data_IF_419473601279
#
_entry.id   IF_419473601279
#
_cell.length_a   1.000
_cell.length_b   1.000
_cell.length_c   1.000
_cell.angle_alpha   90.00
_cell.angle_beta   90.00
_cell.angle_gamma   90.00
#
_symmetry.space_group_name_H-M   'P 1'
#
loop_
_entity.id
_entity.type
_entity.pdbx_description
1 polymer ?
#
# COMPACT_ATOMS: atom_id res chain seq x y z
N UNK A 1 -25.32 -98.65 3.25
CA UNK A 1 -24.85 -97.96 4.59
C UNK A 1 -26.41 -97.79 4.92
N UNK A 2 -27.13 -97.80 5.97
CA UNK A 2 -28.50 -97.46 5.64
C UNK A 2 -28.68 -96.04 6.17
N UNK A 3 -29.58 -95.68 5.02
CA UNK A 3 -30.15 -93.97 5.82
C UNK A 3 -30.73 -94.61 7.05
N UNK A 4 -30.56 -93.60 8.21
CA UNK A 4 -31.05 -93.79 9.52
C UNK A 4 -31.99 -91.91 9.43
N UNK A 5 -33.53 -93.11 8.94
CA UNK A 5 -34.84 -91.95 9.18
C UNK A 5 -34.65 -91.39 10.66
N UNK A 6 -34.10 -89.72 10.76
CA UNK A 6 -34.73 -89.15 12.28
C UNK A 6 -36.24 -89.17 11.98
N UNK A 7 -36.90 -89.66 13.29
CA UNK A 7 -37.90 -89.42 14.02
C UNK A 7 -37.80 -88.33 14.37
N UNK A 8 -38.33 -86.86 13.94
CA UNK A 8 -38.53 -85.73 14.75
C UNK A 8 -39.81 -85.62 15.11
N UNK A 9 -39.74 -85.42 16.84
CA UNK A 9 -41.16 -85.14 17.47
C UNK A 9 -41.41 -83.78 17.21
N UNK A 10 -42.73 -83.48 16.99
CA UNK A 10 -43.36 -82.52 16.85
C UNK A 10 -43.18 -81.44 18.23
N UNK A 11 -42.47 -81.80 18.95
CA UNK A 11 -42.57 -80.49 19.99
C UNK A 11 -40.75 -80.22 19.83
N UNK A 12 -40.01 -81.07 19.49
CA UNK A 12 -38.71 -80.45 18.95
C UNK A 12 -39.11 -79.33 18.14
N UNK A 13 -40.16 -79.65 17.00
CA UNK A 13 -39.90 -78.85 15.81
C UNK A 13 -40.47 -77.52 16.45
N UNK A 14 -41.25 -77.43 17.12
CA UNK A 14 -42.28 -76.37 17.95
C UNK A 14 -41.48 -74.94 18.83
N UNK A 15 -40.54 -76.32 19.49
CA UNK A 15 -39.54 -75.63 20.13
C UNK A 15 -38.26 -74.62 18.98
N UNK A 16 -37.68 -75.16 18.11
CA UNK A 16 -36.95 -75.02 17.33
C UNK A 16 -37.44 -73.92 16.40
N UNK A 17 -38.31 -74.01 16.23
CA UNK A 17 -39.13 -72.15 15.64
C UNK A 17 -39.40 -71.62 16.54
N UNK A 18 -39.42 -71.65 17.84
CA UNK A 18 -39.63 -70.35 18.89
C UNK A 18 -38.23 -69.89 18.94
N UNK A 19 -37.42 -70.76 19.15
CA UNK A 19 -35.49 -70.27 19.11
C UNK A 19 -35.67 -69.79 17.56
N UNK A 20 -35.50 -70.17 16.62
CA UNK A 20 -35.16 -68.76 15.78
C UNK A 20 -36.51 -67.60 15.52
N UNK A 21 -37.30 -67.79 15.54
CA UNK A 21 -37.95 -66.68 16.36
C UNK A 21 -37.49 -65.28 17.31
N UNK A 22 -36.89 -65.79 18.37
CA UNK A 22 -36.23 -65.09 19.07
C UNK A 22 -34.31 -64.61 18.38
N UNK A 23 -34.26 -65.91 17.70
CA UNK A 23 -32.83 -64.97 17.00
C UNK A 23 -32.85 -63.93 16.11
N UNK A 24 -33.85 -64.18 14.93
CA UNK A 24 -33.91 -63.08 13.91
C UNK A 24 -34.72 -61.95 15.03
N UNK A 25 -35.30 -61.84 15.99
CA UNK A 25 -35.70 -60.47 16.95
C UNK A 25 -34.52 -59.75 17.40
N UNK A 26 -33.87 -60.54 17.94
CA UNK A 26 -32.24 -60.25 18.31
C UNK A 26 -31.68 -59.64 17.02
N UNK A 27 -31.19 -60.04 15.38
CA UNK A 27 -30.41 -59.54 14.43
C UNK A 27 -31.43 -58.04 14.28
N UNK A 28 -32.68 -57.62 13.90
CA UNK A 28 -33.66 -56.75 13.78
C UNK A 28 -32.76 -56.11 14.56
N UNK A 29 -33.29 -56.12 16.19
CA UNK A 29 -32.74 -55.15 17.36
C UNK A 29 -31.30 -54.48 17.05
N UNK A 30 -30.44 -55.62 16.34
CA UNK A 30 -28.72 -54.93 16.22
C UNK A 30 -28.84 -54.49 14.99
N UNK A 31 -29.59 -54.10 14.48
CA UNK A 31 -29.67 -53.66 13.24
C UNK A 31 -29.73 -52.03 12.88
N UNK A 32 -30.88 -52.10 13.84
CA UNK A 32 -31.53 -50.92 14.41
C UNK A 32 -30.93 -50.07 15.13
N UNK A 33 -30.09 -50.70 15.75
CA UNK A 33 -29.12 -49.94 17.24
C UNK A 33 -27.98 -49.66 16.39
N UNK A 34 -27.40 -50.19 15.50
CA UNK A 34 -26.43 -50.32 14.90
C UNK A 34 -26.43 -48.99 13.72
N UNK A 35 -27.20 -48.74 13.01
CA UNK A 35 -27.48 -47.61 11.88
C UNK A 35 -27.74 -46.45 11.73
N UNK A 36 -26.59 -45.97 12.59
CA UNK A 36 -26.76 -44.45 12.58
C UNK A 36 -26.94 -43.59 11.59
N UNK A 37 -28.39 -43.31 11.64
CA UNK A 37 -28.52 -42.27 10.31
C UNK A 37 -28.06 -41.08 11.07
N UNK A 38 -27.69 -40.20 10.14
CA UNK A 38 -27.33 -38.62 9.68
C UNK A 38 -28.12 -38.09 9.30
N UNK A 39 -28.59 -36.75 10.17
CA UNK A 39 -29.77 -36.41 9.22
C UNK A 39 -29.10 -35.09 8.53
N UNK A 40 -29.22 -34.42 7.56
CA UNK A 40 -28.97 -33.35 6.76
C UNK A 40 -29.48 -31.73 7.27
N UNK A 41 -28.57 -31.20 7.91
CA UNK A 41 -29.09 -30.22 8.36
C UNK A 41 -28.98 -29.01 7.28
N UNK A 42 -29.66 -27.99 7.17
CA UNK A 42 -29.48 -26.89 6.50
C UNK A 42 -28.35 -25.58 6.82
N UNK A 43 -27.03 -25.52 6.40
CA UNK A 43 -26.18 -24.97 6.27
C UNK A 43 -25.69 -23.86 5.84
N UNK A 44 -25.70 -22.49 5.79
CA UNK A 44 -25.42 -21.54 4.36
C UNK A 44 -23.36 -22.05 4.89
N UNK A 45 -23.13 -22.49 3.49
CA UNK A 45 -22.32 -22.48 3.28
C UNK A 45 -20.89 -21.28 2.32
N UNK A 46 -20.66 -20.81 3.15
CA UNK A 46 -19.72 -19.32 2.48
C UNK A 46 -18.79 -19.89 1.19
N UNK A 47 -18.29 -20.09 0.40
CA UNK A 47 -17.73 -20.34 -0.22
C UNK A 47 -16.53 -19.61 -0.68
N UNK A 48 -15.62 -19.30 0.23
CA UNK A 48 -14.27 -18.82 -0.31
C UNK A 48 -12.95 -19.08 -1.22
N UNK A 49 -12.84 -18.56 -2.74
CA UNK A 49 -11.85 -19.01 -3.37
C UNK A 49 -11.07 -18.08 -3.02
N UNK A 50 -9.60 -18.29 -2.74
CA UNK A 50 -8.12 -17.49 -2.96
C UNK A 50 -7.29 -17.88 -3.97
N UNK A 51 -7.57 -16.94 -4.57
CA UNK A 51 -5.93 -16.88 -5.87
C UNK A 51 -5.40 -15.90 -5.44
N UNK A 52 -4.02 -16.15 -6.39
CA UNK A 52 -2.77 -15.40 -6.36
C UNK A 52 -2.70 -14.81 -7.44
N UNK A 53 -2.45 -13.39 -7.38
CA UNK A 53 -2.66 -12.39 -8.17
C UNK A 53 -1.10 -11.35 -8.66
N UNK A 54 -0.63 -11.34 -9.28
CA UNK A 54 0.40 -10.15 -9.72
C UNK A 54 -0.73 -8.36 -9.50
N UNK A 55 -0.01 -7.68 -8.53
CA UNK A 55 -0.42 -6.66 -8.35
C UNK A 55 0.47 -4.91 -9.30
N UNK A 56 0.07 -4.75 -10.39
CA UNK A 56 0.77 -4.08 -10.95
C UNK A 56 0.39 -2.70 -10.88
N UNK A 57 1.31 -2.09 -10.55
CA UNK A 57 0.83 -0.38 -10.14
C UNK A 57 1.04 0.59 -11.12
N UNK A 58 0.91 1.71 -11.55
CA UNK A 58 1.55 2.91 -12.38
C UNK A 58 2.71 3.67 -11.90
N UNK A 59 3.55 3.52 -12.08
CA UNK A 59 4.58 4.23 -11.48
C UNK A 59 4.95 5.18 -12.55
N UNK A 60 5.91 6.54 -11.91
CA UNK A 60 6.13 7.25 -12.49
C UNK A 60 7.57 7.90 -12.70
N UNK A 61 8.60 7.90 -12.76
CA UNK A 61 9.66 8.20 -12.54
C UNK A 61 10.19 9.71 -13.16
N UNK A 62 10.44 10.50 -11.54
CA UNK A 62 10.77 11.79 -11.80
C UNK A 62 12.57 12.10 -11.55
N UNK A 63 13.07 12.34 -12.65
CA UNK A 63 14.15 12.37 -13.02
C UNK A 63 15.06 14.08 -13.21
N UNK A 64 16.03 14.31 -12.48
CA UNK A 64 16.64 16.08 -12.66
C UNK A 64 17.42 15.81 -14.14
N UNK A 65 17.25 16.55 -15.36
CA UNK A 65 18.49 16.68 -16.19
C UNK A 65 19.40 17.60 -16.18
N UNK A 66 19.80 18.40 -14.84
CA UNK A 66 20.35 19.00 -14.51
C UNK A 66 21.21 18.56 -13.43
N UNK A 67 22.56 18.78 -13.71
CA UNK A 67 23.53 18.67 -12.45
C UNK A 67 23.50 19.48 -11.10
N UNK A 68 23.34 19.52 -10.08
CA UNK A 68 23.56 20.26 -8.66
C UNK A 68 23.09 19.49 -7.47
N UNK A 69 22.84 20.40 -6.33
CA UNK A 69 22.67 20.05 -5.31
C UNK A 69 21.57 19.62 -4.86
N UNK A 70 20.56 18.75 -4.50
CA UNK A 70 18.99 17.97 -4.48
C UNK A 70 18.82 18.71 -3.03
N UNK A 71 17.51 19.64 -3.11
CA UNK A 71 16.99 19.38 -1.94
C UNK A 71 15.35 18.94 -1.64
N UNK A 72 15.37 17.90 -1.28
CA UNK A 72 13.86 17.93 -0.83
C UNK A 72 12.77 18.57 -0.38
N UNK A 73 11.70 18.31 -0.82
CA UNK A 73 10.03 19.36 -0.34
C UNK A 73 9.54 18.01 0.14
N UNK A 74 9.74 16.86 0.45
CA UNK A 74 8.23 16.21 0.90
C UNK A 74 9.10 14.83 1.15
N UNK A 75 8.77 13.92 2.21
CA UNK A 75 8.88 13.22 2.91
C UNK A 75 8.48 11.25 2.00
N UNK A 76 9.87 10.60 2.53
CA UNK A 76 9.13 8.99 1.67
C UNK A 76 7.94 8.62 1.72
N UNK A 77 7.28 8.20 1.11
CA UNK A 77 5.82 7.31 1.43
C UNK A 77 4.54 8.30 1.89
N UNK A 78 5.31 9.74 1.33
CA UNK A 78 3.70 11.02 1.79
C UNK A 78 3.19 11.19 0.17
N UNK A 79 1.53 10.87 0.82
CA UNK A 79 0.60 11.34 -0.15
C UNK A 79 1.15 12.58 -1.16
N UNK A 80 1.17 12.37 -1.99
CA UNK A 80 0.90 13.86 -3.01
C UNK A 80 -0.18 14.05 -4.20
N UNK A 81 -0.33 15.34 -4.23
CA UNK A 81 -1.03 15.63 -5.40
C UNK A 81 -0.57 16.11 -6.75
N UNK A 82 -1.02 16.42 -7.76
CA UNK A 82 -0.58 15.98 -8.77
C UNK A 82 0.01 18.02 -8.88
N UNK A 83 1.23 18.40 -9.62
CA UNK A 83 1.81 19.70 -9.59
C UNK A 83 2.88 20.05 -8.09
N UNK A 84 2.13 19.19 -6.89
CA UNK A 84 2.94 19.87 -6.16
C UNK A 84 4.76 19.42 -5.99
N UNK A 85 5.16 19.91 -5.63
CA UNK A 85 7.05 20.01 -5.31
C UNK A 85 7.09 19.14 -5.05
N UNK A 86 8.46 18.77 -5.71
CA UNK A 86 9.17 16.92 -5.06
C UNK A 86 10.19 17.36 -4.25
N UNK A 87 11.19 17.88 -5.64
CA UNK A 87 12.49 18.39 -4.82
C UNK A 87 13.30 19.68 -6.12
N UNK A 88 13.66 20.53 -5.52
CA UNK A 88 14.60 21.66 -5.82
C UNK A 88 16.14 21.57 -6.26
N UNK A 89 16.56 21.45 -7.45
CA UNK A 89 18.15 21.51 -7.92
C UNK A 89 18.81 23.07 -7.92
N UNK A 90 19.85 23.09 -6.76
CA UNK A 90 20.29 23.80 -7.06
C UNK A 90 21.71 23.99 -7.83
N UNK A 91 22.33 24.99 -8.67
CA UNK A 91 23.13 24.49 -9.76
C UNK A 91 24.51 25.10 -8.60
N UNK A 92 25.48 24.50 -8.80
CA UNK A 92 26.59 24.08 -8.00
C UNK A 92 27.37 25.65 -7.85
N UNK A 93 27.44 26.12 -8.61
CA UNK A 93 28.35 27.56 -8.92
C UNK A 93 27.88 28.97 -8.43
N UNK A 94 26.73 29.09 -8.03
CA UNK A 94 26.12 30.19 -7.51
C UNK A 94 25.56 30.85 -6.04
N UNK A 95 26.17 30.02 -4.93
CA UNK A 95 24.90 30.48 -3.91
C UNK A 95 25.99 31.69 -2.93
N UNK A 96 27.14 32.08 -3.17
CA UNK A 96 27.84 32.59 -2.13
C UNK A 96 27.60 33.99 -2.35
N UNK A 97 28.01 34.43 -3.75
CA UNK A 97 28.02 36.11 -4.36
C UNK A 97 26.46 36.63 -4.33
N UNK A 98 25.71 35.71 -4.92
CA UNK A 98 24.57 36.34 -5.07
C UNK A 98 23.49 36.66 -3.60
N UNK A 99 23.78 35.19 -2.71
CA UNK A 99 23.61 35.64 -1.10
C UNK A 99 23.64 36.55 -0.33
N UNK A 100 24.94 36.84 -0.56
CA UNK A 100 25.80 38.21 -0.08
C UNK A 100 25.21 39.27 -0.35
N UNK A 101 25.16 39.73 -1.74
CA UNK A 101 24.97 40.65 -2.46
C UNK A 101 23.45 41.07 -1.74
N UNK A 102 22.49 39.59 -1.55
CA UNK A 102 21.43 39.79 -1.19
C UNK A 102 20.91 40.19 0.03
N UNK A 103 21.82 39.78 0.85
CA UNK A 103 21.74 40.21 2.66
C UNK A 103 22.10 41.65 2.57
N UNK A 104 23.53 42.11 1.77
CA UNK A 104 23.76 43.01 1.92
C UNK A 104 22.69 44.35 1.60
N UNK A 105 22.00 43.92 0.41
CA UNK A 105 21.09 44.96 -0.16
C UNK A 105 19.82 45.20 0.82
N UNK A 106 19.25 44.09 1.44
CA UNK A 106 18.16 43.94 2.14
C UNK A 106 18.89 45.10 3.85
N UNK A 107 19.77 44.58 4.18
CA UNK A 107 20.12 45.54 5.19
C UNK A 107 20.57 46.74 4.80
N UNK A 108 20.90 47.52 3.56
CA UNK A 108 21.00 48.62 3.05
C UNK A 108 19.54 49.21 3.16
N UNK A 109 18.70 48.69 2.48
CA UNK A 109 17.10 49.12 2.58
C UNK A 109 16.40 49.22 3.72
N UNK A 110 16.82 48.56 4.90
CA UNK A 110 16.53 48.56 5.99
C UNK A 110 16.92 49.68 7.29
N UNK A 111 18.08 49.99 6.75
CA UNK A 111 18.78 50.69 7.20
C UNK A 111 18.59 52.39 6.87
N UNK A 112 18.24 52.50 5.56
CA UNK A 112 17.82 53.56 4.32
C UNK A 112 16.11 53.93 5.07
N UNK A 113 15.15 52.81 5.25
CA UNK A 113 13.86 53.11 5.72
C UNK A 113 13.94 53.07 7.40
N UNK A 114 14.45 53.02 8.01
CA UNK A 114 14.70 53.86 9.50
C UNK A 114 15.52 55.20 9.32
N UNK A 115 16.27 54.96 8.46
CA UNK A 115 16.63 56.79 8.39
C UNK A 115 16.02 57.70 8.39
N UNK A 116 15.58 57.35 7.15
CA UNK A 116 14.42 58.58 6.04
C UNK A 116 13.26 58.18 6.27
N UNK A 117 12.32 58.12 7.38
CA UNK A 117 11.11 57.29 8.12
C UNK A 117 9.75 58.27 7.54
N UNK A 118 10.19 59.30 6.69
CA UNK A 118 9.23 60.24 5.74
C UNK A 118 8.94 60.20 4.29
N UNK A 119 10.51 59.85 3.50
CA UNK A 119 10.71 60.00 2.53
C UNK A 119 10.43 58.71 0.92
N UNK A 120 9.28 58.93 -0.06
CA UNK A 120 9.46 57.66 -1.32
C UNK A 120 11.04 58.10 -2.07
N UNK A 121 12.00 58.46 -1.17
CA UNK A 121 13.17 58.55 -1.77
C UNK A 121 12.99 57.88 -3.21
N UNK A 122 13.54 58.10 -4.25
CA UNK A 122 13.97 57.52 -5.43
C UNK A 122 14.80 56.21 -5.29
N UNK A 123 15.89 56.59 -4.40
CA UNK A 123 16.75 55.52 -4.03
C UNK A 123 16.50 54.71 -3.32
N UNK A 124 15.35 54.20 -2.36
CA UNK A 124 14.72 53.29 -1.42
C UNK A 124 14.00 52.58 -3.00
N UNK A 125 13.43 52.89 -3.88
CA UNK A 125 12.75 52.47 -4.61
C UNK A 125 13.65 51.32 -6.03
N UNK A 126 14.30 52.33 -6.43
CA UNK A 126 15.67 51.69 -7.30
C UNK A 126 16.22 50.65 -6.72
N UNK A 127 16.61 50.70 -5.12
CA UNK A 127 17.54 49.87 -4.36
C UNK A 127 16.25 48.72 -4.40
N UNK A 128 15.47 48.64 -4.25
CA UNK A 128 14.46 47.27 -4.30
C UNK A 128 13.69 46.49 -5.04
N UNK A 129 13.82 47.97 -6.38
CA UNK A 129 13.84 47.03 -7.82
C UNK A 129 15.23 46.32 -8.09
N UNK A 130 16.53 46.72 -7.98
CA UNK A 130 17.39 45.90 -7.69
C UNK A 130 17.12 44.62 -6.90
N UNK A 131 16.93 44.91 -5.71
CA UNK A 131 16.68 43.71 -4.79
C UNK A 131 15.51 42.67 -5.67
N UNK A 132 15.01 42.71 -6.55
CA UNK A 132 14.05 42.02 -6.96
C UNK A 132 14.27 41.75 -8.41
N UNK A 133 15.62 42.26 -9.06
CA UNK A 133 16.13 41.58 -10.09
C UNK A 133 17.29 40.19 -9.82
N UNK A 134 17.85 40.73 -8.41
CA UNK A 134 18.83 39.42 -7.75
C UNK A 134 18.14 38.31 -7.31
N UNK A 135 16.70 38.77 -7.02
CA UNK A 135 16.23 37.85 -6.71
C UNK A 135 15.91 36.57 -7.83
N UNK A 136 15.26 37.18 -9.06
CA UNK A 136 14.58 36.86 -9.85
C UNK A 136 16.07 36.22 -10.69
N UNK A 137 17.39 36.66 -10.53
CA UNK A 137 18.56 35.74 -11.14
C UNK A 137 18.57 34.75 -10.24
N UNK A 138 18.80 34.76 -8.66
CA UNK A 138 18.79 34.00 -8.17
C UNK A 138 17.77 32.70 -8.59
N UNK A 139 16.82 33.08 -8.80
CA UNK A 139 15.66 31.72 -9.22
C UNK A 139 15.68 30.84 -10.98
N UNK A 140 17.00 31.73 -11.61
CA UNK A 140 17.54 31.41 -12.82
C UNK A 140 18.48 29.98 -12.58
N UNK A 141 18.90 29.41 -11.27
CA UNK A 141 19.93 28.99 -10.76
C UNK A 141 19.01 27.54 -9.71
N UNK A 142 17.92 28.01 -9.82
CA UNK A 142 17.11 26.81 -9.31
C UNK A 142 16.34 25.90 -10.32
N UNK A 143 16.07 24.62 -10.13
CA UNK A 143 15.04 24.30 -10.99
C UNK A 143 14.15 23.51 -9.74
N UNK A 144 13.05 23.51 -10.19
CA UNK A 144 11.84 23.19 -9.17
C UNK A 144 11.14 21.92 -10.63
N UNK A 145 11.10 20.99 -9.52
CA UNK A 145 10.56 19.44 -9.79
C UNK A 145 9.16 18.95 -9.46
N UNK A 146 8.13 19.31 -9.98
CA UNK A 146 6.90 19.06 -9.78
C UNK A 146 6.69 17.45 -9.94
N UNK A 147 5.33 17.09 -9.49
CA UNK A 147 4.70 15.80 -9.70
C UNK A 147 3.89 15.85 -10.91
N UNK A 148 4.41 14.85 -12.04
CA UNK A 148 3.26 14.77 -12.65
C UNK A 148 2.21 14.25 -12.72
N UNK A 149 2.10 13.59 -11.69
CA UNK A 149 0.65 12.82 -11.04
C UNK A 149 0.37 12.94 -10.03
N UNK A 150 -0.52 12.85 -9.37
CA UNK A 150 -0.90 12.27 -7.71
C UNK A 150 -0.91 11.32 -7.30
N UNK A 151 -0.33 10.84 -6.33
CA UNK A 151 0.02 9.31 -5.81
C UNK A 151 0.92 9.68 -4.53
N UNK A 152 1.42 8.23 -4.05
CA UNK A 152 2.64 8.28 -2.86
C UNK A 152 4.15 8.56 -3.35
N UNK A 153 4.55 9.07 -3.39
CA UNK A 153 6.02 9.29 -3.02
C UNK A 153 6.94 8.09 -2.77
N UNK A 154 7.57 8.11 -3.38
CA UNK A 154 9.39 7.44 -3.25
C UNK A 154 10.16 8.05 -3.48
N UNK A 155 11.35 7.96 -2.52
CA UNK A 155 13.01 8.00 -2.79
C UNK A 155 13.47 7.40 -2.30
N UNK A 156 14.39 6.73 -3.50
CA UNK A 156 15.42 5.61 -3.19
C UNK A 156 16.72 6.52 -3.09
N UNK A 157 17.30 6.72 -2.19
CA UNK A 157 18.90 7.17 -2.54
C UNK A 157 19.84 6.63 -3.67
N UNK A 158 20.07 7.13 -5.02
CA UNK A 158 20.83 6.09 -5.97
C UNK A 158 22.40 6.42 -5.61
N UNK A 159 23.46 5.35 -5.25
CA UNK A 159 24.52 5.56 -5.82
C UNK A 159 24.42 4.17 -6.84
N UNK A 160 23.58 3.55 -7.16
CA UNK A 160 23.43 2.25 -8.64
C UNK A 160 22.10 1.57 -8.51
N UNK A 161 21.14 2.24 -8.98
CA UNK A 161 19.79 1.52 -8.87
C UNK A 161 19.57 0.25 -10.00
N UNK A 162 19.99 -0.85 -9.04
CA UNK A 162 20.02 -1.94 -10.16
C UNK A 162 18.82 -2.93 -9.33
N UNK A 163 17.50 -1.95 -9.98
CA UNK A 163 16.52 -3.00 -9.19
C UNK A 163 16.65 -4.44 -9.35
N UNK A 164 16.94 -5.49 -8.63
CA UNK A 164 16.93 -6.85 -8.45
C UNK A 164 15.00 -7.42 -8.42
N UNK A 165 14.38 -7.49 -8.97
CA UNK A 165 13.36 -8.27 -8.61
C UNK A 165 12.95 -8.53 -6.89
N UNK A 166 14.27 -8.94 -6.67
CA UNK A 166 13.91 -9.40 -5.06
C UNK A 166 14.10 -8.34 -3.89
N UNK A 167 14.15 -7.31 -4.42
CA UNK A 167 14.30 -5.87 -3.67
C UNK A 167 12.78 -5.26 -3.77
N UNK A 168 11.36 -5.66 -4.23
CA UNK A 168 10.78 -5.55 -4.62
C UNK A 168 9.75 -6.08 -2.99
N UNK A 169 9.60 -4.68 -2.20
CA UNK A 169 9.22 -5.60 -0.94
C UNK A 169 7.42 -5.75 -1.55
N UNK A 170 7.17 -6.77 -0.60
CA UNK A 170 5.72 -7.25 -1.02
C UNK A 170 4.59 -6.11 -0.57
N UNK A 171 3.86 -5.50 -1.65
CA UNK A 171 2.87 -4.76 -1.18
C UNK A 171 1.93 -5.16 -0.40
N UNK A 172 2.39 -4.08 1.11
CA UNK A 172 1.82 -4.85 2.29
C UNK A 172 0.69 -4.23 2.01
N UNK A 173 -0.42 -4.97 2.88
CA UNK A 173 -1.99 -4.37 3.15
C UNK A 173 -2.01 -3.10 3.29
N UNK A 174 -1.62 -2.51 3.90
CA UNK A 174 -1.32 -1.14 4.08
C UNK A 174 -0.97 -0.02 3.27
N UNK A 175 -0.50 -0.52 1.75
CA UNK A 175 -0.25 0.39 1.16
C UNK A 175 -1.42 0.59 -0.09
N UNK A 176 -2.26 -0.68 0.29
CA UNK A 176 -3.24 -0.39 -1.22
C UNK A 176 -4.36 0.56 -0.12
N UNK A 177 -4.53 -0.28 1.33
CA UNK A 177 -5.47 0.47 2.21
C UNK A 177 -5.04 1.95 2.48
N UNK A 178 -3.99 2.65 2.00
CA UNK A 178 -3.41 4.12 2.06
C UNK A 178 -4.20 4.68 0.41
N UNK A 179 -4.13 3.91 -0.52
CA UNK A 179 -4.54 4.22 -1.93
C UNK A 179 -5.56 4.41 -2.14
N UNK A 180 -6.47 3.98 -1.38
CA UNK A 180 -8.15 3.89 -1.60
C UNK A 180 -9.08 5.30 -0.91
N UNK A 181 -8.08 5.88 -0.07
CA UNK A 181 -8.58 7.27 0.31
C UNK A 181 -7.60 7.93 0.29
N UNK A 182 -8.09 9.12 -0.12
CA UNK A 182 -8.15 10.61 -0.53
C UNK A 182 -6.77 11.21 -1.64
N UNK A 183 -6.77 11.01 -2.93
CA UNK A 183 -6.80 11.68 -4.20
C UNK A 183 -7.56 12.47 -4.09
N UNK A 184 -8.47 13.40 -3.09
CA UNK A 184 -9.46 14.65 -3.60
C UNK A 184 -8.80 15.58 -4.59
N UNK A 185 -9.69 15.78 -6.12
CA UNK A 185 -9.70 16.78 -6.86
C UNK A 185 -9.42 18.46 -5.85
#
# INVERSE_FOLDING_TARGET
MAKKKIKIKFTNIFLLIIVIYILVQIILWTIGYFTRTMVLDEEDINLQVKEKGLVVMNETLVKAEDDGIIKYDIDSDEKIQNNKLLFTISKSNVNEKINEKIEVLENEIKDLEQKEKNKSSNIILNKKEELKILKNQKQTYYTDYKAPISGVALFKYDKNFNISVDQLDDIDSKMLDSIENNFIS
#
